data_IF_524378364928
#
_entry.id   IF_524378364928
#
_cell.length_a   1.000
_cell.length_b   1.000
_cell.length_c   1.000
_cell.angle_alpha   90.00
_cell.angle_beta   90.00
_cell.angle_gamma   90.00
#
_symmetry.space_group_name_H-M   'P 1'
#
loop_
_entity.id
_entity.type
_entity.pdbx_description
1 polymer ?
#
# COMPACT_ATOMS: atom_id res chain seq x y z
N UNK A 1 11.11 -4.48 -10.76
CA UNK A 1 10.01 -5.48 -11.47
C UNK A 1 8.86 -4.76 -11.07
N UNK A 2 7.90 -4.63 -12.05
CA UNK A 2 6.39 -4.17 -11.59
C UNK A 2 5.79 -5.08 -10.72
N UNK A 3 5.16 -4.46 -9.83
CA UNK A 3 4.71 -5.32 -8.76
C UNK A 3 3.60 -4.47 -8.28
N UNK A 4 2.16 -5.10 -8.09
CA UNK A 4 1.29 -5.18 -7.76
C UNK A 4 0.43 -5.55 -6.49
N UNK A 5 -0.08 -4.63 -5.64
CA UNK A 5 -0.23 -4.82 -4.27
C UNK A 5 -2.06 -4.86 -4.32
N UNK A 6 -3.00 -5.39 -4.01
CA UNK A 6 -4.05 -5.32 -3.65
C UNK A 6 -4.69 -5.47 -2.33
N UNK A 7 -5.06 -4.50 -1.82
CA UNK A 7 -5.25 -4.82 -0.33
C UNK A 7 -6.92 -4.52 0.07
N UNK A 8 -7.63 -5.41 0.99
CA UNK A 8 -8.83 -4.87 1.73
C UNK A 8 -8.56 -3.82 2.85
N UNK A 9 -9.12 -2.61 3.50
CA UNK A 9 -8.58 -2.46 4.78
C UNK A 9 -9.88 -2.76 5.89
N UNK A 10 -9.41 -3.42 7.21
CA UNK A 10 -10.33 -3.66 7.88
C UNK A 10 -10.72 -2.21 8.75
N UNK A 11 -11.34 -2.65 9.95
CA UNK A 11 -11.94 -1.46 10.49
C UNK A 11 -11.36 0.14 10.59
N UNK A 12 -9.73 -0.31 11.48
CA UNK A 12 -9.20 0.50 11.63
C UNK A 12 -8.27 1.42 9.92
N UNK A 13 -8.08 0.86 9.23
CA UNK A 13 -7.61 1.07 7.70
C UNK A 13 -8.63 2.09 7.39
N UNK A 14 -9.87 1.59 7.54
CA UNK A 14 -11.50 2.94 6.92
C UNK A 14 -11.23 3.95 7.91
N UNK A 15 -11.21 3.71 9.35
CA UNK A 15 -11.01 4.84 10.05
C UNK A 15 -9.82 5.81 9.80
N UNK A 16 -8.63 5.47 9.46
CA UNK A 16 -7.48 6.13 9.20
C UNK A 16 -7.70 6.91 7.60
N UNK A 17 -8.40 5.75 7.12
CA UNK A 17 -8.69 7.10 5.80
C UNK A 17 -9.62 7.80 5.50
N UNK A 18 -10.38 7.95 6.22
CA UNK A 18 -11.79 9.01 6.77
C UNK A 18 -10.56 10.29 7.14
N UNK A 19 -9.67 10.27 7.90
CA UNK A 19 -9.02 11.34 9.10
C UNK A 19 -8.09 11.53 8.36
N UNK A 20 -7.41 10.99 7.04
CA UNK A 20 -6.35 11.78 6.31
C UNK A 20 -6.69 11.83 5.04
N UNK A 21 -5.74 12.30 4.26
CA UNK A 21 -6.36 12.87 2.52
C UNK A 21 -5.72 11.49 1.88
N UNK A 22 -5.84 11.47 0.41
CA UNK A 22 -5.25 10.77 -0.59
C UNK A 22 -3.81 11.01 -0.62
N UNK A 23 -3.60 12.48 -0.75
CA UNK A 23 -1.93 12.67 -0.78
C UNK A 23 -1.14 12.03 0.50
N UNK A 24 -2.09 11.87 1.55
CA UNK A 24 -0.68 11.61 2.92
C UNK A 24 -1.16 9.55 2.83
N UNK A 25 -2.16 9.35 2.05
CA UNK A 25 -1.69 7.46 1.95
C UNK A 25 -0.83 7.65 0.80
N UNK A 26 -0.40 8.61 0.08
CA UNK A 26 0.46 8.43 -1.19
C UNK A 26 1.16 8.53 -0.55
N UNK A 27 2.07 9.46 -0.19
CA UNK A 27 2.88 9.73 1.03
C UNK A 27 3.20 8.95 1.61
N UNK A 28 2.59 7.82 2.30
CA UNK A 28 2.73 6.99 3.20
C UNK A 28 3.68 5.71 2.38
N UNK A 29 3.02 5.87 0.97
CA UNK A 29 3.22 4.43 -0.11
C UNK A 29 4.35 4.62 -0.85
N UNK A 30 4.80 6.11 -1.20
CA UNK A 30 6.17 6.42 -1.53
C UNK A 30 7.24 6.32 -0.65
N UNK A 31 7.01 7.09 0.71
CA UNK A 31 8.01 6.47 1.35
C UNK A 31 8.46 4.76 1.73
N UNK A 32 7.66 4.26 1.41
CA UNK A 32 7.92 2.63 1.70
C UNK A 32 8.23 1.99 0.74
N UNK A 33 8.21 2.56 -0.20
CA UNK A 33 8.78 2.24 -1.54
C UNK A 33 9.80 2.68 -1.62
N UNK A 34 10.62 3.72 -1.41
CA UNK A 34 11.47 4.33 -1.98
C UNK A 34 12.60 3.90 -0.66
N UNK A 35 12.04 3.39 1.30
CA UNK A 35 12.60 2.91 1.72
C UNK A 35 13.32 1.42 0.95
N UNK A 36 12.60 0.75 0.43
CA UNK A 36 12.72 -0.61 0.06
C UNK A 36 13.78 -0.45 -1.08
N UNK A 37 14.26 0.53 -1.85
CA UNK A 37 14.88 1.17 -2.78
C UNK A 37 14.16 0.82 -4.04
N UNK A 38 12.84 0.93 -4.38
CA UNK A 38 12.04 1.05 -5.31
C UNK A 38 11.58 2.73 -5.15
N UNK A 39 10.10 2.72 -6.14
CA UNK A 39 8.94 3.54 -6.43
C UNK A 39 7.72 3.71 -6.46
N UNK A 40 7.00 4.19 -5.91
CA UNK A 40 6.28 4.05 -5.92
C UNK A 40 5.07 4.89 -7.32
N UNK A 41 4.56 3.78 -8.47
CA UNK A 41 3.79 4.29 -9.82
C UNK A 41 2.46 4.31 -9.54
N UNK A 42 1.63 4.05 -8.87
CA UNK A 42 0.12 4.85 -8.65
C UNK A 42 -0.40 4.23 -7.42
N UNK A 43 -1.12 4.56 -6.87
CA UNK A 43 -2.29 4.43 -6.02
C UNK A 43 -3.52 4.68 -6.83
N UNK A 44 -4.39 3.76 -6.19
CA UNK A 44 -5.79 4.05 -6.61
C UNK A 44 -6.80 3.35 -6.02
N UNK A 45 -7.65 4.03 -5.53
CA UNK A 45 -8.66 3.39 -4.60
C UNK A 45 -10.18 3.10 -5.66
N UNK A 46 -10.38 1.96 -4.91
CA UNK A 46 -11.21 0.81 -5.60
C UNK A 46 -12.39 0.71 -4.59
N UNK A 47 -13.32 0.33 -5.08
CA UNK A 47 -14.81 0.60 -4.42
C UNK A 47 -14.98 -1.22 -5.06
N UNK A 48 -15.89 -1.71 -3.86
CA UNK A 48 -15.69 -3.18 -3.98
C UNK A 48 -15.38 -4.38 -3.13
N UNK A 49 -15.06 -5.44 -3.34
CA UNK A 49 -14.29 -6.53 -2.50
C UNK A 49 -12.40 -5.94 -2.33
N UNK A 50 -12.04 -5.31 -2.80
CA UNK A 50 -11.07 -4.37 -2.51
C UNK A 50 -11.22 -2.91 -2.72
N UNK A 51 -10.26 -2.24 -1.81
CA UNK A 51 -10.12 -1.06 -1.19
C UNK A 51 -9.12 0.08 -2.17
N UNK A 52 -7.83 -0.67 -2.30
CA UNK A 52 -6.79 -0.49 -2.62
C UNK A 52 -6.31 -0.92 -4.09
N UNK A 53 -5.87 -0.20 -4.93
CA UNK A 53 -4.82 -0.95 -5.51
C UNK A 53 -3.28 -0.08 -5.97
N UNK A 54 -2.17 -1.16 -5.67
CA UNK A 54 -0.94 0.06 -5.35
C UNK A 54 0.13 -0.76 -6.95
N UNK A 55 0.81 0.09 -7.27
CA UNK A 55 1.87 -0.26 -8.37
C UNK A 55 3.01 0.22 -8.18
N UNK A 56 4.01 -0.85 -7.68
CA UNK A 56 5.40 -0.19 -7.09
C UNK A 56 6.30 -0.73 -8.32
N UNK A 57 7.36 -0.12 -8.48
CA UNK A 57 8.54 -0.65 -9.14
C UNK A 57 9.42 -1.11 -7.97
N UNK A 58 10.17 -2.77 -7.74
CA UNK A 58 10.93 -2.88 -7.20
C UNK A 58 12.08 -3.97 -7.73
N UNK A 59 13.35 -4.82 -6.88
CA UNK A 59 13.81 -5.01 -7.66
C UNK A 59 13.96 -6.54 -7.65
N UNK A 60 12.97 -7.04 -6.55
CA UNK A 60 13.06 -8.58 -6.40
C UNK A 60 11.33 -8.88 -5.38
N UNK A 61 11.39 -10.30 -5.62
CA UNK A 61 9.77 -10.83 -5.39
C UNK A 61 9.75 -10.52 -3.88
N UNK A 62 11.07 -10.64 -3.38
CA UNK A 62 11.57 -11.22 -1.51
C UNK A 62 11.34 -9.65 -0.86
N UNK A 63 12.01 -8.33 -2.05
CA UNK A 63 11.24 -7.07 -1.50
C UNK A 63 9.75 -7.15 -1.41
N UNK A 64 8.93 -7.68 -2.32
CA UNK A 64 7.64 -7.02 -2.35
C UNK A 64 7.09 -8.07 -1.51
N UNK A 65 7.43 -9.23 -1.14
CA UNK A 65 6.52 -9.73 0.42
C UNK A 65 7.06 -9.23 1.49
N UNK A 66 8.05 -8.34 1.62
CA UNK A 66 9.01 -7.78 2.68
C UNK A 66 7.78 -6.73 3.18
N UNK A 67 7.73 -5.61 2.00
CA UNK A 67 6.32 -4.84 2.38
C UNK A 67 5.05 -4.98 2.43
N UNK A 68 4.58 -6.67 2.18
CA UNK A 68 2.99 -6.73 2.16
C UNK A 68 3.05 -7.20 3.52
N UNK A 69 4.19 -7.76 4.13
CA UNK A 69 4.30 -7.89 5.54
C UNK A 69 4.06 -7.08 6.47
N UNK A 70 5.13 -6.03 6.09
CA UNK A 70 5.13 -5.32 7.21
C UNK A 70 3.67 -4.41 7.14
N UNK A 71 2.76 -4.15 6.05
CA UNK A 71 1.64 -3.61 5.84
C UNK A 71 0.66 -4.32 6.69
N UNK A 72 0.72 -5.66 6.90
CA UNK A 72 -0.51 -6.54 7.02
C UNK A 72 -0.06 -6.44 9.31
N UNK A 73 1.08 -6.24 9.08
CA UNK A 73 1.54 -5.97 11.10
C UNK A 73 1.09 -4.64 11.15
N UNK A 74 0.86 -3.57 10.57
CA UNK A 74 0.19 -2.47 10.98
C UNK A 74 -1.09 -2.61 11.24
N UNK A 75 -1.79 -4.05 10.94
CA UNK A 75 -3.10 -4.05 11.71
C UNK A 75 -4.06 -3.01 10.89
N UNK A 76 -3.82 -2.59 9.68
CA UNK A 76 -5.05 -1.38 8.84
C UNK A 76 -5.37 -2.40 8.06
N UNK A 77 -5.02 -3.47 7.29
CA UNK A 77 -5.73 -4.48 6.41
C UNK A 77 -5.95 -5.64 6.65
N UNK A 78 -6.68 -6.28 6.07
CA UNK A 78 -7.24 -7.87 6.32
C UNK A 78 -6.28 -8.87 5.39
#
# INVERSE_FOLDING_TARGET
MKVFFLAAFNDDGLSGLLKSSYAARRQAMENMAQGAGGKLNNLTFLQGHFDVLVEMELDSVETASAIAATVRLSGVID
#
